data_IF_269626852236
#
_entry.id   IF_269626852236
#
_cell.length_a   1.000
_cell.length_b   1.000
_cell.length_c   1.000
_cell.angle_alpha   90.00
_cell.angle_beta   90.00
_cell.angle_gamma   90.00
#
_symmetry.space_group_name_H-M   'P 1'
#
loop_
_entity.id
_entity.type
_entity.pdbx_description
1 polymer ?
#
# COMPACT_ATOMS: atom_id res chain seq x y z
N UNK A 1 -5.11 -26.26 -3.07
CA UNK A 1 -5.10 -26.02 -1.55
C UNK A 1 -4.93 -24.49 -0.95
N UNK A 2 -6.15 -23.60 -0.54
CA UNK A 2 -5.55 -22.51 -0.05
C UNK A 2 -4.84 -22.40 1.00
N UNK A 3 -4.91 -23.44 1.56
CA UNK A 3 -3.68 -23.28 3.24
C UNK A 3 -2.94 -24.44 2.82
N UNK A 4 -2.17 -25.36 1.86
CA UNK A 4 -0.83 -25.37 2.08
C UNK A 4 -0.31 -24.32 1.90
N UNK A 5 1.28 -24.57 2.23
CA UNK A 5 2.48 -23.48 2.33
C UNK A 5 2.80 -23.68 0.81
N UNK A 6 2.67 -24.39 0.23
CA UNK A 6 2.58 -24.11 -1.29
C UNK A 6 1.91 -22.78 -2.08
N UNK A 7 0.80 -22.81 -1.24
CA UNK A 7 -0.34 -21.61 -1.69
C UNK A 7 0.29 -20.00 -1.82
N UNK A 8 1.86 -20.08 -1.21
CA UNK A 8 1.91 -18.80 -0.41
C UNK A 8 3.58 -18.65 -1.52
N UNK A 9 3.59 -19.75 -2.17
CA UNK A 9 4.29 -19.54 -3.37
C UNK A 9 4.27 -18.76 -4.43
N UNK A 10 2.95 -18.76 -4.70
CA UNK A 10 2.30 -17.91 -6.22
C UNK A 10 2.33 -16.43 -5.31
N UNK A 11 2.88 -15.43 -6.22
CA UNK A 11 2.79 -13.67 -6.19
C UNK A 11 1.44 -13.22 -5.53
N UNK A 12 0.55 -14.24 -6.63
CA UNK A 12 -1.04 -13.48 -5.89
C UNK A 12 -1.77 -13.98 -4.50
N UNK A 13 -0.75 -14.78 -3.75
CA UNK A 13 -1.20 -14.90 -2.51
C UNK A 13 -0.44 -14.77 -1.57
N UNK A 14 1.11 -14.50 -1.82
CA UNK A 14 1.40 -13.69 -0.54
C UNK A 14 1.40 -12.20 -0.86
N UNK A 15 2.15 -11.66 -0.03
CA UNK A 15 1.66 -9.77 0.22
C UNK A 15 2.12 -9.24 -0.78
N UNK A 16 3.18 -9.78 -2.02
CA UNK A 16 3.20 -9.15 -3.27
C UNK A 16 1.75 -8.88 -4.07
N UNK A 17 1.14 -10.12 -4.21
CA UNK A 17 -0.37 -9.56 -4.44
C UNK A 17 -1.25 -8.91 -3.91
N UNK A 18 -1.01 -8.12 -2.30
CA UNK A 18 -1.57 -7.51 -2.00
C UNK A 18 -1.39 -5.86 -2.11
N UNK A 19 -2.16 -5.20 -1.34
CA UNK A 19 -2.05 -3.94 -1.94
C UNK A 19 -1.26 -3.39 -0.07
N UNK A 20 -0.40 -4.09 -0.04
CA UNK A 20 0.89 -3.71 1.17
C UNK A 20 2.16 -3.66 0.63
N UNK A 21 3.18 -2.71 1.55
CA UNK A 21 4.51 -2.41 0.87
C UNK A 21 5.15 -3.66 0.88
N UNK A 22 6.25 -3.22 -0.46
CA UNK A 22 7.26 -4.35 -0.59
C UNK A 22 8.69 -3.75 -0.48
N UNK A 23 9.67 -4.25 0.50
CA UNK A 23 10.42 -3.31 0.96
C UNK A 23 12.17 -4.18 0.79
N UNK A 24 13.12 -3.39 0.32
CA UNK A 24 14.40 -4.39 0.00
C UNK A 24 13.85 -5.59 -0.96
N UNK A 25 12.62 -5.42 -1.87
CA UNK A 25 12.65 -6.55 -2.34
C UNK A 25 11.71 -7.45 -1.19
N UNK A 26 11.38 -7.58 -0.49
CA UNK A 26 10.93 -8.84 0.72
C UNK A 26 9.20 -8.39 0.72
N UNK A 27 8.87 -9.19 0.68
CA UNK A 27 7.54 -9.41 1.38
C UNK A 27 7.13 -10.08 2.90
N UNK A 28 6.02 -9.29 3.37
CA UNK A 28 5.53 -9.46 4.63
C UNK A 28 6.03 -11.05 5.32
N UNK A 29 6.86 -11.35 6.35
CA UNK A 29 6.76 -12.78 6.76
C UNK A 29 5.75 -12.95 7.48
N UNK A 30 5.19 -14.80 7.34
CA UNK A 30 4.37 -15.44 7.84
C UNK A 30 5.15 -15.84 9.32
N UNK A 31 3.60 -15.57 10.02
CA UNK A 31 3.98 -16.51 11.50
C UNK A 31 3.32 -15.55 12.54
N UNK A 32 2.97 -16.23 13.91
CA UNK A 32 2.36 -15.99 14.91
C UNK A 32 3.10 -14.18 15.07
N UNK A 33 4.27 -14.40 15.13
CA UNK A 33 4.88 -12.63 15.53
C UNK A 33 4.88 -11.81 14.19
N UNK A 34 4.61 -11.62 12.95
CA UNK A 34 4.02 -10.96 11.94
C UNK A 34 2.55 -10.42 12.77
N UNK A 35 2.36 -9.46 13.34
CA UNK A 35 1.52 -8.73 13.49
C UNK A 35 1.06 -7.19 13.38
N UNK A 36 -0.15 -6.74 13.27
CA UNK A 36 -0.37 -5.40 13.17
C UNK A 36 -0.85 -4.82 14.64
N UNK A 37 -0.39 -3.49 14.95
CA UNK A 37 -0.77 -2.89 16.21
C UNK A 37 -1.53 -2.00 16.20
N UNK A 38 -2.68 -1.64 15.94
CA UNK A 38 -3.96 -0.40 16.42
C UNK A 38 -3.19 0.34 17.30
N UNK A 39 -2.38 1.44 16.58
CA UNK A 39 -2.28 2.83 17.66
C UNK A 39 -3.23 3.75 17.99
N UNK A 40 -3.71 3.99 16.50
CA UNK A 40 -5.14 4.71 16.27
C UNK A 40 -6.45 4.55 15.94
N UNK A 41 -7.17 4.73 16.35
CA UNK A 41 -8.84 4.39 15.88
C UNK A 41 -9.77 5.50 16.51
N UNK A 42 -9.99 6.57 15.52
CA UNK A 42 -10.98 7.35 15.69
C UNK A 42 -12.20 7.65 14.28
N UNK A 43 -13.41 6.84 14.71
CA UNK A 43 -14.55 7.13 13.77
C UNK A 43 -15.43 8.69 14.18
N UNK A 44 -15.99 9.09 13.44
CA UNK A 44 -16.49 10.88 13.59
C UNK A 44 -17.14 10.73 12.11
N UNK A 45 -18.78 11.66 12.65
CA UNK A 45 -19.32 11.57 11.67
C UNK A 45 -18.88 12.61 10.38
N UNK A 46 -17.41 12.58 10.31
CA UNK A 46 -16.62 13.62 9.11
C UNK A 46 -15.75 13.12 8.93
N UNK A 47 -15.07 12.67 9.65
CA UNK A 47 -13.87 12.02 9.16
C UNK A 47 -13.62 10.71 9.79
N UNK A 48 -13.24 9.69 9.41
CA UNK A 48 -12.24 8.18 10.15
C UNK A 48 -10.93 8.45 10.27
N UNK A 49 -10.07 7.73 11.38
CA UNK A 49 -8.58 7.67 10.77
C UNK A 49 -8.88 6.52 11.62
N UNK A 50 -7.81 5.30 10.81
CA UNK A 50 -7.61 4.32 11.51
C UNK A 50 -5.35 4.22 11.26
N UNK A 51 -5.14 3.99 12.32
CA UNK A 51 -3.17 3.88 12.08
C UNK A 51 -2.87 2.21 12.70
N UNK A 52 -2.03 1.69 11.67
CA UNK A 52 -1.49 0.51 12.70
C UNK A 52 0.10 0.64 12.72
N UNK A 53 0.56 0.05 13.43
CA UNK A 53 2.07 -0.32 13.51
C UNK A 53 1.94 -2.13 13.03
N UNK A 54 2.82 -1.88 11.81
CA UNK A 54 3.13 -3.07 11.30
C UNK A 54 4.54 -3.73 10.96
N UNK A 55 5.29 -3.24 11.68
CA UNK A 55 6.50 -3.11 11.64
C UNK A 55 7.44 -4.62 11.63
N UNK A 56 6.49 -5.64 12.55
CA UNK A 56 6.76 -7.17 12.78
C UNK A 56 6.40 -7.64 11.98
N UNK A 57 5.44 -7.04 11.03
CA UNK A 57 5.61 -8.30 9.66
C UNK A 57 6.73 -7.98 8.73
N UNK A 58 7.80 -7.26 9.17
CA UNK A 58 8.59 -7.42 7.88
C UNK A 58 10.23 -7.73 8.69
N UNK A 59 9.90 -7.56 10.18
CA UNK A 59 10.90 -7.67 10.99
C UNK A 59 12.68 -8.38 10.88
N UNK A 60 12.18 -9.52 10.47
CA UNK A 60 13.00 -10.68 9.77
C UNK A 60 13.70 -10.78 8.90
N UNK A 61 12.07 -10.16 7.78
CA UNK A 61 13.07 -9.79 6.05
C UNK A 61 13.40 -8.77 5.73
N UNK A 62 13.56 -7.98 6.79
CA UNK A 62 13.84 -6.19 6.18
C UNK A 62 14.81 -5.73 7.77
N UNK A 63 15.64 -6.59 8.64
CA UNK A 63 16.22 -6.17 9.42
C UNK A 63 16.54 -4.70 10.00
N UNK A 64 17.01 -3.83 9.23
CA UNK A 64 17.18 -2.34 8.87
C UNK A 64 15.85 -1.64 8.69
N UNK A 65 14.85 -1.95 8.93
CA UNK A 65 13.62 -1.04 9.46
C UNK A 65 12.97 -1.54 11.04
N UNK A 66 13.30 -0.26 11.32
CA UNK A 66 12.65 -0.06 12.89
C UNK A 66 11.22 0.39 13.05
N UNK A 67 10.64 1.09 11.98
CA UNK A 67 9.11 1.33 12.13
C UNK A 67 8.94 1.29 10.78
N UNK A 68 7.22 1.02 10.74
CA UNK A 68 6.16 0.90 9.56
C UNK A 68 5.06 1.18 10.07
N UNK A 69 4.69 2.39 10.00
CA UNK A 69 2.92 2.63 9.89
C UNK A 69 1.95 2.91 8.76
N UNK A 70 0.78 2.29 8.83
CA UNK A 70 -0.28 3.08 7.92
C UNK A 70 -1.33 3.26 8.28
N UNK A 71 -1.44 4.84 7.93
CA UNK A 71 -3.15 5.34 8.21
C UNK A 71 -3.78 5.38 6.89
N UNK A 72 -5.08 5.16 7.46
CA UNK A 72 -5.75 5.15 6.67
C UNK A 72 -6.94 6.50 6.83
N UNK A 73 -7.09 7.32 6.02
CA UNK A 73 -7.96 8.33 6.48
C UNK A 73 -9.08 8.30 5.38
N UNK A 74 -10.70 8.68 5.81
CA UNK A 74 -11.46 8.58 5.16
C UNK A 74 -12.27 9.89 5.71
N UNK A 75 -12.43 11.16 4.67
CA UNK A 75 -13.00 11.89 4.91
C UNK A 75 -14.44 11.87 4.15
N UNK A 76 -15.51 11.98 4.86
CA UNK A 76 -16.87 12.20 3.90
C UNK A 76 -17.45 13.54 3.43
N UNK A 77 -15.83 14.75 3.44
CA UNK A 77 -16.79 16.03 2.98
C UNK A 77 -17.01 15.91 1.57
N UNK A 78 -17.55 16.39 0.84
CA UNK A 78 -17.96 16.58 -0.43
C UNK A 78 -18.58 15.29 -1.17
N UNK A 79 -17.38 14.69 -2.34
CA UNK A 79 -17.72 13.18 -2.67
C UNK A 79 -16.89 12.44 -2.08
N UNK A 80 -16.42 12.66 -0.78
CA UNK A 80 -15.64 11.39 0.21
C UNK A 80 -14.08 11.36 -0.53
N UNK A 81 -12.97 11.34 0.03
CA UNK A 81 -11.68 10.89 0.09
C UNK A 81 -11.03 10.18 0.87
N UNK A 82 -9.95 9.13 -0.18
CA UNK A 82 -9.50 7.65 1.25
C UNK A 82 -8.03 8.59 1.17
N UNK A 83 -7.40 8.59 1.45
CA UNK A 83 -6.01 8.57 1.80
C UNK A 83 -5.55 7.35 2.85
N UNK A 84 -4.64 6.72 1.92
CA UNK A 84 -3.44 5.55 2.31
C UNK A 84 -1.76 6.20 2.67
N UNK A 85 -1.46 6.26 4.05
CA UNK A 85 0.24 6.88 4.14
C UNK A 85 0.94 5.85 4.65
N UNK A 86 1.97 5.49 4.17
CA UNK A 86 2.68 4.56 4.45
C UNK A 86 3.91 5.11 5.10
N UNK A 87 4.15 4.97 6.14
CA UNK A 87 5.01 6.00 6.80
C UNK A 87 6.39 4.97 7.36
N UNK A 88 7.27 5.09 7.19
CA UNK A 88 8.42 4.32 7.58
C UNK A 88 9.91 5.00 8.09
N UNK A 89 10.48 4.37 9.21
CA UNK A 89 12.29 4.37 9.50
C UNK A 89 12.84 3.46 9.35
N UNK A 90 14.08 3.29 9.24
CA UNK A 90 15.06 2.44 9.01
C UNK A 90 16.80 3.08 9.54
N UNK A 91 17.13 2.25 9.78
CA UNK A 91 18.91 2.15 10.25
C UNK A 91 19.19 2.68 8.73
N UNK A 92 19.41 2.11 8.05
CA UNK A 92 19.91 2.70 6.20
C UNK A 92 18.79 2.56 5.38
N UNK A 93 19.28 3.24 3.96
CA UNK A 93 18.58 3.44 3.25
C UNK A 93 18.10 2.02 2.70
N UNK A 94 16.71 1.94 2.48
CA UNK A 94 15.63 1.11 2.13
C UNK A 94 15.10 1.17 0.56
N UNK A 95 14.78 0.43 -0.03
CA UNK A 95 13.72 0.43 -1.18
C UNK A 95 12.50 0.57 -1.20
N UNK A 96 11.54 1.29 -0.96
CA UNK A 96 10.29 1.35 -0.64
C UNK A 96 9.13 1.33 -1.79
N UNK A 97 8.65 0.66 -2.13
CA UNK A 97 7.23 0.39 -2.90
C UNK A 97 5.60 0.12 -2.21
N UNK A 98 4.88 0.87 -2.13
CA UNK A 98 3.68 0.56 -1.70
C UNK A 98 2.51 -0.18 -3.61
N UNK A 99 1.75 -0.15 -2.88
CA UNK A 99 0.63 -0.86 -4.08
C UNK A 99 -0.70 -0.45 -4.47
N UNK A 100 -1.07 -0.82 -5.23
CA UNK A 100 -2.84 -0.86 -5.84
C UNK A 100 -2.98 -2.31 -6.42
N UNK A 101 -4.38 -3.09 -5.97
CA UNK A 101 -4.20 -3.91 -6.59
C UNK A 101 -5.81 -4.22 -7.09
N UNK A 102 -6.17 -3.97 -8.71
CA UNK A 102 -7.32 -3.70 -9.18
C UNK A 102 -7.25 -4.29 -10.35
N UNK A 103 -8.77 -4.95 -10.70
CA UNK A 103 -9.59 -5.34 -11.64
C UNK A 103 -9.69 -4.11 -12.68
N UNK A 104 -9.99 -3.01 -12.37
CA UNK A 104 -10.57 -2.11 -13.35
C UNK A 104 -9.54 -2.37 -14.55
N UNK A 105 -9.47 -1.66 -15.42
CA UNK A 105 -8.65 -0.83 -16.46
C UNK A 105 -8.16 0.55 -15.62
N UNK A 106 -6.85 1.22 -16.43
CA UNK A 106 -6.45 2.21 -15.82
C UNK A 106 -5.63 2.46 -16.66
N UNK A 107 -5.55 3.84 -16.28
CA UNK A 107 -4.55 4.69 -17.32
C UNK A 107 -3.85 5.87 -16.22
N UNK A 108 -2.40 6.13 -16.84
CA UNK A 108 -1.51 7.30 -16.32
C UNK A 108 -2.80 8.84 -16.67
N UNK A 109 -3.11 9.28 -16.00
CA UNK A 109 -3.26 10.66 -16.39
C UNK A 109 -2.52 11.87 -15.85
N UNK A 110 -1.07 11.59 -15.11
CA UNK A 110 -0.49 12.79 -14.79
C UNK A 110 0.89 12.53 -14.31
N UNK A 111 1.74 12.80 -13.87
CA UNK A 111 3.18 12.45 -13.92
C UNK A 111 2.82 11.33 -12.42
N UNK A 112 1.70 11.34 -11.89
CA UNK A 112 1.58 10.75 -10.26
C UNK A 112 0.03 11.07 -10.19
N UNK A 113 -0.59 10.56 -11.00
CA UNK A 113 -1.98 10.25 -11.34
C UNK A 113 -2.50 9.37 -12.05
N UNK A 114 -3.34 8.36 -11.44
CA UNK A 114 -3.83 7.30 -12.07
C UNK A 114 -5.70 7.29 -12.19
N UNK A 115 -5.94 6.71 -13.44
CA UNK A 115 -7.97 6.39 -13.20
C UNK A 115 -7.86 5.52 -13.08
N UNK A 116 -8.74 4.65 -12.28
CA UNK A 116 -9.23 3.31 -12.25
C UNK A 116 -10.56 3.63 -12.44
N UNK A 117 -11.44 2.66 -13.44
CA UNK A 117 -12.48 2.90 -14.27
C UNK A 117 -13.11 1.36 -13.83
N UNK A 118 -13.76 1.38 -12.85
CA UNK A 118 -14.63 -0.17 -12.51
C UNK A 118 -16.40 0.19 -11.98
N UNK A 119 -16.74 0.36 -12.73
CA UNK A 119 -18.70 0.84 -12.10
C UNK A 119 -18.38 2.50 -12.56
N UNK A 120 -18.36 2.97 -11.37
CA UNK A 120 -17.60 4.47 -11.29
C UNK A 120 -16.46 4.55 -11.50
N UNK A 121 -15.85 5.37 -11.98
CA UNK A 121 -14.35 5.85 -12.87
C UNK A 121 -14.28 7.02 -11.01
N UNK A 122 -12.92 6.43 -10.45
CA UNK A 122 -11.79 6.96 -9.41
C UNK A 122 -10.70 7.38 -10.02
N UNK A 123 -9.84 8.38 -9.18
CA UNK A 123 -8.88 8.93 -9.60
C UNK A 123 -7.83 8.33 -8.00
N UNK A 124 -7.10 8.06 -8.41
CA UNK A 124 -5.59 7.85 -7.33
C UNK A 124 -4.46 8.90 -7.57
N UNK A 125 -3.94 9.40 -6.45
CA UNK A 125 -3.17 10.40 -6.77
C UNK A 125 -2.11 10.24 -5.94
N UNK A 126 -1.10 9.89 -5.96
CA UNK A 126 0.41 9.48 -5.31
C UNK A 126 1.35 10.26 -5.28
N UNK A 127 2.00 9.86 -4.18
CA UNK A 127 3.84 10.81 -3.55
C UNK A 127 5.00 9.89 -4.41
N UNK A 128 4.84 9.71 -5.78
CA UNK A 128 5.80 8.33 -6.18
C UNK A 128 6.07 8.56 -7.68
N UNK A 129 6.95 7.96 -8.48
CA UNK A 129 7.40 8.53 -9.52
C UNK A 129 7.95 7.29 -10.47
N UNK A 130 7.56 6.44 -10.12
CA UNK A 130 7.42 5.08 -10.63
C UNK A 130 6.41 3.89 -10.51
N UNK A 131 6.09 3.58 -11.85
CA UNK A 131 4.86 2.97 -11.66
C UNK A 131 4.98 1.27 -12.39
N UNK A 132 5.16 0.17 -11.79
CA UNK A 132 5.66 -1.34 -12.71
C UNK A 132 3.64 -1.81 -12.17
N UNK A 133 3.92 -2.29 -13.39
CA UNK A 133 2.44 -3.25 -13.65
C UNK A 133 2.77 -4.74 -13.63
N UNK A 134 1.87 -5.93 -12.77
CA UNK A 134 2.17 -6.97 -12.91
C UNK A 134 1.27 -7.92 -12.46
N UNK A 135 0.50 -8.94 -13.65
CA UNK A 135 -0.60 -10.22 -13.15
C UNK A 135 -1.45 -10.85 -14.56
N UNK A 136 -1.05 -12.15 -14.70
CA UNK A 136 -2.10 -12.10 -14.99
C UNK A 136 -3.74 -12.45 -14.90
N UNK A 137 -3.97 -11.95 -13.40
CA UNK A 137 -5.63 -12.57 -13.17
C UNK A 137 -6.05 -11.17 -12.34
N UNK A 138 -5.58 -10.19 -11.73
CA UNK A 138 -5.93 -8.70 -11.62
C UNK A 138 -4.59 -7.64 -12.00
N UNK A 139 -4.80 -6.69 -11.77
CA UNK A 139 -3.67 -5.34 -12.18
C UNK A 139 -2.61 -5.19 -10.59
N UNK A 140 -1.51 -5.63 -10.88
CA UNK A 140 -0.88 -4.91 -9.08
C UNK A 140 0.14 -3.47 -9.85
N UNK A 141 -0.43 -2.26 -9.46
CA UNK A 141 -0.05 -0.88 -9.73
C UNK A 141 0.88 -1.02 -8.44
N UNK A 142 2.40 -1.15 -8.84
CA UNK A 142 3.71 -0.89 -7.63
C UNK A 142 4.05 0.78 -7.74
N UNK A 143 4.19 1.22 -6.67
CA UNK A 143 4.76 2.81 -6.62
C UNK A 143 5.72 3.00 -5.87
N UNK A 144 6.87 3.24 -6.16
CA UNK A 144 7.94 2.98 -5.61
C UNK A 144 9.03 4.52 -5.69
N UNK A 145 9.29 4.51 -4.64
CA UNK A 145 10.70 5.90 -4.66
C UNK A 145 11.65 5.37 -5.23
N UNK A 146 12.04 6.08 -6.21
CA UNK A 146 13.17 6.36 -6.88
C UNK A 146 14.19 6.24 -6.29
N UNK A 147 15.24 5.99 -5.07
CA UNK A 147 16.02 5.39 -4.21
C UNK A 147 15.97 5.31 -2.88
N UNK A 148 16.83 4.34 -2.41
CA UNK A 148 16.51 4.06 -1.15
C UNK A 148 16.47 5.08 -0.39
N UNK A 149 16.25 5.14 1.13
CA UNK A 149 15.83 6.12 1.75
C UNK A 149 15.96 5.80 3.30
N UNK A 150 16.59 6.28 4.39
CA UNK A 150 16.37 5.86 5.72
C UNK A 150 15.19 5.82 6.50
N UNK A 151 14.58 7.28 6.02
CA UNK A 151 12.94 7.53 6.07
C UNK A 151 12.00 7.98 5.03
N UNK A 152 10.53 7.96 5.10
CA UNK A 152 10.02 8.20 4.35
C UNK A 152 8.31 8.49 5.01
N UNK A 153 7.90 8.83 3.55
CA UNK A 153 6.26 8.19 3.19
C UNK A 153 5.80 8.52 1.93
N UNK A 154 4.76 7.37 2.11
CA UNK A 154 4.18 7.09 0.21
C UNK A 154 2.68 7.69 0.95
N UNK A 155 2.03 8.48 0.25
CA UNK A 155 0.93 8.82 -0.02
C UNK A 155 -0.11 8.45 -1.20
N UNK A 156 -1.21 7.42 -0.81
CA UNK A 156 -2.14 7.56 -2.06
C UNK A 156 -3.19 8.32 -1.69
N UNK A 157 -3.92 8.82 -2.30
CA UNK A 157 -5.48 9.45 -2.20
C UNK A 157 -6.33 9.31 -3.35
N UNK A 158 -6.99 8.42 -2.73
CA UNK A 158 -8.08 7.94 -4.04
C UNK A 158 -9.75 9.12 -3.27
N UNK A 159 -10.11 9.41 -4.70
CA UNK A 159 -11.20 9.67 -4.57
C UNK A 159 -12.40 9.76 -6.08
N UNK A 160 -13.85 9.99 -6.02
CA UNK A 160 -14.40 9.70 -7.12
C UNK A 160 -13.77 10.50 -8.71
N UNK A 161 -13.64 10.04 -9.60
CA UNK A 161 -13.58 11.15 -10.79
C UNK A 161 -15.06 11.73 -11.31
N UNK A 162 -14.77 12.95 -11.19
CA UNK A 162 -15.81 13.61 -11.63
C UNK A 162 -15.88 13.14 -13.29
N UNK A 163 -17.11 13.43 -13.91
CA UNK A 163 -17.54 13.17 -15.15
C UNK A 163 -17.13 14.09 -16.13
#
# INVERSE_FOLDING_TARGET
>A
DYFSGNAYKYPIKNSFGHPVPFINGQCQVSGKKAQGVVLKKELTGGTDIFQIDYTSAYATAVPELEKLIRTFTYNRAGEGTFVIEDRFEAVSGISFETAITTRADWKMIGNNRLELVLGAPGVVEFDSETVEVNSPAYTRIGIRLKKPLQSGSVRLIMYPSRP
#
